data_IF_800542366513
#
_entry.id   IF_800542366513
#
_cell.length_a   1.000
_cell.length_b   1.000
_cell.length_c   1.000
_cell.angle_alpha   90.00
_cell.angle_beta   90.00
_cell.angle_gamma   90.00
#
_symmetry.space_group_name_H-M   'P 1'
#
loop_
_entity.id
_entity.type
_entity.pdbx_description
1 polymer ?
#
# COMPACT_ATOMS: atom_id res chain seq x y z
N UNK A 1 -29.51 -24.72 -24.62
CA UNK A 1 -29.67 -23.44 -24.42
C UNK A 1 -27.61 -22.85 -23.66
N UNK A 2 -27.14 -22.50 -23.84
CA UNK A 2 -25.71 -21.90 -23.82
C UNK A 2 -25.87 -20.79 -23.15
N UNK A 3 -25.41 -20.78 -21.65
CA UNK A 3 -25.11 -19.86 -20.78
C UNK A 3 -23.64 -19.34 -21.33
N UNK A 4 -23.44 -17.63 -21.69
CA UNK A 4 -22.84 -17.20 -21.93
C UNK A 4 -21.83 -16.87 -21.26
N UNK A 5 -20.86 -16.99 -21.60
CA UNK A 5 -19.38 -16.28 -20.99
C UNK A 5 -19.79 -14.69 -20.18
N UNK A 6 -19.22 -14.22 -19.09
CA UNK A 6 -19.13 -13.14 -18.32
C UNK A 6 -18.01 -12.75 -17.52
N UNK A 7 -16.92 -12.91 -18.44
CA UNK A 7 -15.22 -13.10 -17.41
C UNK A 7 -15.30 -11.93 -16.48
N UNK A 8 -14.76 -11.48 -15.19
CA UNK A 8 -13.71 -10.80 -14.69
C UNK A 8 -12.69 -11.54 -14.37
N UNK A 9 -12.18 -11.44 -14.94
CA UNK A 9 -10.29 -11.48 -14.71
C UNK A 9 -10.01 -12.71 -14.39
N UNK A 10 -9.55 -14.05 -14.92
CA UNK A 10 -8.36 -14.46 -15.03
C UNK A 10 -7.05 -13.65 -14.13
N UNK A 11 -6.96 -13.71 -12.45
CA UNK A 11 -5.55 -13.92 -11.89
C UNK A 11 -5.03 -15.07 -12.36
N UNK A 12 -4.01 -14.58 -13.75
CA UNK A 12 -2.82 -15.39 -13.57
C UNK A 12 -1.82 -15.05 -12.24
N UNK A 13 -1.16 -15.86 -11.55
CA UNK A 13 -0.46 -15.60 -9.99
C UNK A 13 0.76 -15.42 -10.86
N UNK A 14 1.23 -14.09 -10.94
CA UNK A 14 2.18 -13.12 -10.67
C UNK A 14 2.73 -12.12 -9.62
N UNK A 15 2.84 -12.61 -8.47
CA UNK A 15 3.32 -12.39 -6.53
C UNK A 15 3.22 -10.80 -6.84
N UNK A 16 2.71 -9.98 -7.35
CA UNK A 16 2.56 -8.53 -6.96
C UNK A 16 1.24 -8.14 -7.27
N UNK A 17 1.21 -8.35 -5.18
CA UNK A 17 0.08 -7.20 -5.10
C UNK A 17 -0.22 -5.42 -5.63
N UNK A 18 -1.69 -5.23 -6.26
CA UNK A 18 -2.06 -3.97 -6.50
C UNK A 18 -2.62 -2.97 -5.72
N UNK A 19 -2.57 -2.09 -5.67
CA UNK A 19 -3.39 -0.85 -4.91
C UNK A 19 -5.04 -1.42 -4.47
N UNK A 20 -5.48 -1.93 -6.04
CA UNK A 20 -6.84 -2.34 -5.84
C UNK A 20 -6.99 -3.66 -5.13
N UNK A 21 -6.13 -4.86 -4.57
CA UNK A 21 -6.03 -5.66 -3.36
C UNK A 21 -6.39 -4.81 -2.24
N UNK A 22 -5.08 -3.82 -2.33
CA UNK A 22 -5.22 -3.30 -0.63
C UNK A 22 -6.24 -2.24 -0.39
N UNK A 23 -7.48 -2.16 -1.54
CA UNK A 23 -8.68 -1.09 -1.27
C UNK A 23 -9.10 -1.88 -0.59
N UNK A 24 -10.72 -1.39 0.19
CA UNK A 24 -11.17 -2.05 1.34
C UNK A 24 -10.33 -2.78 2.17
N UNK A 25 -9.11 -2.98 2.53
CA UNK A 25 -8.65 -3.22 4.03
C UNK A 25 -8.19 -2.78 4.83
N UNK A 26 -9.27 -3.34 6.06
CA UNK A 26 -9.22 -2.44 7.81
C UNK A 26 -7.29 -2.71 8.29
N UNK A 27 -6.82 -3.62 7.87
CA UNK A 27 -5.18 -3.05 8.34
C UNK A 27 -4.14 -3.69 6.73
N UNK A 28 -3.45 -2.90 7.26
CA UNK A 28 -2.55 -2.87 6.13
C UNK A 28 -0.65 -3.34 6.85
N UNK A 29 0.33 -3.94 6.36
CA UNK A 29 1.63 -3.92 5.98
C UNK A 29 2.48 -2.40 6.00
N UNK A 30 2.78 -1.59 6.76
CA UNK A 30 3.48 -0.55 6.19
C UNK A 30 5.41 -0.52 6.19
N UNK A 31 5.08 -0.17 5.14
CA UNK A 31 7.32 -0.30 5.75
C UNK A 31 7.48 0.77 4.91
N UNK A 32 8.51 1.62 6.15
CA UNK A 32 9.24 2.50 5.67
C UNK A 32 10.62 2.75 4.52
N UNK A 33 9.85 2.93 3.58
CA UNK A 33 11.13 2.55 1.88
C UNK A 33 12.16 3.25 1.72
N UNK A 34 12.57 4.39 3.37
CA UNK A 34 13.21 5.40 2.74
C UNK A 34 14.30 5.27 3.23
N UNK A 35 14.50 3.70 3.90
CA UNK A 35 16.05 3.21 3.96
C UNK A 35 15.94 2.37 2.74
N UNK A 36 15.54 1.69 2.09
CA UNK A 36 15.39 1.13 0.77
C UNK A 36 16.06 1.92 -0.39
N UNK A 37 15.36 3.27 -0.26
CA UNK A 37 16.54 4.25 -0.92
C UNK A 37 17.56 4.51 -0.50
N UNK A 38 17.68 5.18 0.56
CA UNK A 38 18.88 6.11 1.33
C UNK A 38 19.17 5.20 3.06
N UNK A 39 19.56 3.77 2.64
CA UNK A 39 19.68 3.10 4.08
C UNK A 39 21.02 4.04 5.47
N UNK A 40 21.85 5.14 4.69
CA UNK A 40 22.54 5.65 5.76
C UNK A 40 21.80 6.77 6.42
N UNK A 41 20.07 7.48 5.86
CA UNK A 41 19.56 8.17 6.07
C UNK A 41 18.33 7.83 7.29
N UNK A 42 17.80 6.32 7.18
CA UNK A 42 17.03 5.59 7.79
C UNK A 42 17.74 4.21 8.31
N UNK A 43 17.03 3.62 9.51
CA UNK A 43 17.74 2.47 9.90
C UNK A 43 16.34 1.51 9.12
N UNK A 44 15.35 1.93 9.08
CA UNK A 44 13.96 1.48 7.99
C UNK A 44 13.00 1.47 9.31
N UNK A 45 11.37 1.10 9.03
CA UNK A 45 10.77 0.46 9.64
C UNK A 45 9.51 0.09 8.96
N UNK A 46 8.91 -0.82 9.93
CA UNK A 46 7.74 -1.30 9.37
C UNK A 46 6.70 -2.06 10.62
N UNK A 47 5.41 -1.46 10.45
CA UNK A 47 4.31 -2.55 11.02
C UNK A 47 2.98 -2.34 10.36
N UNK A 48 2.12 -3.36 11.42
CA UNK A 48 1.20 -3.15 10.64
C UNK A 48 -0.28 -2.11 11.24
N UNK A 49 -0.85 -1.57 10.49
CA UNK A 49 -1.49 -0.78 11.17
C UNK A 49 -2.94 -0.64 10.52
N UNK A 50 -3.76 -0.94 12.03
CA UNK A 50 -5.02 -0.87 11.53
C UNK A 50 -5.62 1.14 11.52
N UNK A 51 -6.47 0.61 10.45
CA UNK A 51 -6.67 2.17 9.84
C UNK A 51 -8.24 2.66 10.51
N UNK A 52 -8.59 3.51 10.39
CA UNK A 52 -9.69 4.29 11.22
C UNK A 52 -10.94 4.00 10.26
N UNK A 53 -11.02 3.78 9.06
CA UNK A 53 -11.97 3.52 7.71
C UNK A 53 -10.92 2.56 6.71
N UNK A 54 -11.44 1.80 6.15
CA UNK A 54 -11.20 0.77 5.18
C UNK A 54 -10.02 1.77 4.14
N UNK A 55 -8.78 1.09 3.51
CA UNK A 55 -8.16 1.64 2.62
C UNK A 55 -8.90 1.53 1.39
N UNK A 56 -9.12 3.20 0.80
CA UNK A 56 -9.40 3.28 -0.80
C UNK A 56 -8.52 3.56 -1.81
N UNK A 57 -8.65 3.89 -3.13
CA UNK A 57 -8.04 3.92 -3.86
C UNK A 57 -9.02 5.32 -4.34
N UNK A 58 -8.66 6.34 -4.66
CA UNK A 58 -9.19 7.68 -5.22
C UNK A 58 -7.77 8.43 -6.48
N UNK A 59 -8.37 8.39 -7.23
CA UNK A 59 -7.83 9.39 -8.22
C UNK A 59 -6.31 8.60 -8.50
N UNK A 60 -6.40 7.02 -8.75
CA UNK A 60 -4.91 6.54 -8.34
C UNK A 60 -4.14 6.18 -7.40
N UNK A 61 -4.88 7.19 -6.40
CA UNK A 61 -3.29 7.24 -5.21
C UNK A 61 -3.87 6.19 -4.01
N UNK A 62 -3.28 5.48 -3.08
CA UNK A 62 -4.04 5.43 -2.37
C UNK A 62 -3.90 6.06 -0.75
N UNK A 63 -5.22 5.42 -0.15
CA UNK A 63 -5.18 6.34 0.66
C UNK A 63 -5.87 5.73 1.91
N UNK A 64 -5.17 5.67 3.17
CA UNK A 64 -4.89 5.15 4.65
C UNK A 64 -5.75 5.96 5.60
N UNK A 65 -6.78 6.49 6.15
CA UNK A 65 -7.52 7.03 6.34
C UNK A 65 -7.31 6.59 8.09
N UNK A 66 -6.85 7.28 8.95
CA UNK A 66 -6.53 7.46 10.31
C UNK A 66 -4.82 6.71 9.83
N UNK A 67 -4.23 6.51 9.17
CA UNK A 67 -2.83 6.70 8.92
C UNK A 67 -1.82 7.93 8.78
N UNK A 68 -0.91 8.12 9.48
CA UNK A 68 0.17 9.05 9.55
C UNK A 68 1.30 8.89 8.56
N UNK A 69 1.36 9.23 7.61
CA UNK A 69 2.33 9.31 6.32
C UNK A 69 3.76 9.84 7.14
N UNK A 70 4.23 9.44 8.04
CA UNK A 70 5.62 10.20 8.74
C UNK A 70 6.23 8.90 9.11
N UNK A 71 7.61 7.70 8.78
CA UNK A 71 7.97 7.39 9.35
C UNK A 71 8.97 7.46 10.55
N UNK A 72 8.55 6.98 11.54
CA UNK A 72 8.52 7.60 12.91
C UNK A 72 9.91 7.70 13.46
N UNK A 73 10.94 6.85 12.23
CA UNK A 73 12.50 6.75 12.59
C UNK A 73 13.55 7.86 12.14
N UNK A 74 12.90 8.19 10.47
CA UNK A 74 13.72 9.35 10.43
C UNK A 74 12.43 10.69 9.66
N UNK A 75 11.32 10.38 10.32
CA UNK A 75 10.36 11.75 9.95
C UNK A 75 10.16 12.18 8.42
N UNK A 76 10.53 10.87 7.24
CA UNK A 76 10.19 10.94 5.80
C UNK A 76 9.32 10.56 5.54
N UNK A 77 8.25 11.36 4.86
CA UNK A 77 7.20 11.27 4.59
C UNK A 77 6.66 10.87 2.51
N UNK A 78 8.08 10.71 1.85
CA UNK A 78 7.67 10.74 0.95
C UNK A 78 7.66 9.24 -0.09
N UNK A 79 8.00 8.37 0.87
CA UNK A 79 7.90 6.72 0.10
C UNK A 79 7.90 5.70 1.04
N UNK A 80 6.78 4.67 0.94
CA UNK A 80 6.51 3.64 1.86
C UNK A 80 5.99 2.78 1.23
N UNK A 81 6.20 0.94 1.68
CA UNK A 81 5.87 -0.09 0.79
C UNK A 81 4.29 -0.49 2.10
N UNK A 82 3.03 -0.38 0.91
CA UNK A 82 1.71 -0.98 1.80
C UNK A 82 1.55 -2.15 1.26
N UNK A 83 2.00 -3.34 2.11
CA UNK A 83 1.16 -4.86 1.68
C UNK A 83 2.19 -5.39 0.65
N UNK A 84 3.40 -4.75 0.63
CA UNK A 84 4.22 -5.04 -0.62
C UNK A 84 4.22 -4.28 -1.93
N UNK A 85 3.40 -3.30 -2.23
CA UNK A 85 3.67 -2.16 -2.85
C UNK A 85 4.20 -0.88 -2.72
N UNK A 86 4.97 -0.36 -3.79
CA UNK A 86 5.58 0.84 -3.34
C UNK A 86 4.55 1.74 -3.63
N UNK A 87 4.22 3.17 -2.74
CA UNK A 87 3.28 4.45 -2.68
C UNK A 87 4.49 5.43 -2.44
N UNK A 88 4.19 6.47 -3.09
CA UNK A 88 5.01 7.95 -2.54
C UNK A 88 3.90 8.80 -2.75
N UNK A 89 3.64 9.36 -0.85
CA UNK A 89 3.08 10.32 -0.93
C UNK A 89 3.69 11.41 -1.09
N UNK A 90 4.15 11.97 -1.87
CA UNK A 90 4.53 13.31 -2.32
C UNK A 90 3.66 13.91 -3.17
N UNK A 91 2.66 14.44 -2.07
CA UNK A 91 1.69 15.77 -2.50
C UNK A 91 1.90 17.09 -3.30
#
# INVERSE_FOLDING_TARGET
MAGEDSGRGDHQPDDWTTLDDIADSESVEVECSAHLAAPETCDGWGETVDLDEPAYVEDGRLFLPGFSWTCPECGNPHSFRIDGVEVSNLV
#
